data_IF_249985626177
#
_entry.id   IF_249985626177
#
_cell.length_a   1.000
_cell.length_b   1.000
_cell.length_c   1.000
_cell.angle_alpha   90.00
_cell.angle_beta   90.00
_cell.angle_gamma   90.00
#
_symmetry.space_group_name_H-M   'P 1'
#
loop_
_entity.id
_entity.type
_entity.pdbx_description
1 polymer ?
#
# COMPACT_ATOMS: atom_id res chain seq x y z
N UNK A 1 -10.43 -24.57 -10.18
CA UNK A 1 -9.21 -23.54 -9.81
C UNK A 1 -9.54 -22.28 -10.98
N UNK A 2 -9.71 -21.18 -10.60
CA UNK A 2 -10.07 -19.98 -11.46
C UNK A 2 -8.70 -19.66 -11.92
N UNK A 3 -8.13 -19.97 -13.39
CA UNK A 3 -7.13 -19.54 -13.94
C UNK A 3 -7.14 -18.14 -14.19
N UNK A 4 -6.89 -17.50 -13.49
CA UNK A 4 -6.63 -15.78 -13.48
C UNK A 4 -5.81 -15.58 -14.74
N UNK A 5 -6.47 -14.63 -15.85
CA UNK A 5 -5.21 -14.50 -16.85
C UNK A 5 -4.83 -13.67 -15.87
N UNK A 6 -3.05 -13.91 -16.61
CA UNK A 6 -1.94 -13.22 -16.75
C UNK A 6 -2.63 -11.75 -16.86
N UNK A 7 -2.06 -10.53 -15.69
CA UNK A 7 -2.20 -9.40 -16.14
C UNK A 7 -1.67 -8.54 -16.67
N UNK A 8 -2.12 -8.03 -17.62
CA UNK A 8 -1.25 -6.88 -19.10
C UNK A 8 -0.35 -6.06 -17.88
N UNK A 9 0.55 -6.19 -17.10
CA UNK A 9 1.50 -5.11 -16.29
C UNK A 9 1.64 -4.16 -17.13
N UNK A 10 2.92 -3.89 -18.33
CA UNK A 10 2.57 -2.84 -19.22
C UNK A 10 1.13 -1.88 -19.41
N UNK A 11 0.44 -2.38 -19.85
CA UNK A 11 -0.86 -1.90 -19.68
C UNK A 11 -1.06 -0.83 -18.65
N UNK A 12 -1.18 -2.03 -17.02
CA UNK A 12 -1.33 -1.25 -15.98
C UNK A 12 -0.67 0.25 -15.55
N UNK A 13 1.11 -0.42 -15.66
CA UNK A 13 1.70 0.85 -15.56
C UNK A 13 1.79 1.87 -16.59
N UNK A 14 1.35 1.57 -18.02
CA UNK A 14 1.14 2.94 -18.69
C UNK A 14 0.17 3.66 -18.43
N UNK A 15 -0.94 3.07 -17.94
CA UNK A 15 -2.35 3.75 -17.45
C UNK A 15 -1.90 4.68 -16.03
N UNK A 16 -1.77 4.49 -14.85
CA UNK A 16 -0.69 5.17 -13.92
C UNK A 16 0.19 5.71 -14.31
N UNK A 17 1.30 5.73 -15.06
CA UNK A 17 1.71 7.11 -15.25
C UNK A 17 0.84 7.91 -16.51
N UNK A 18 0.19 7.67 -17.35
CA UNK A 18 -0.68 8.67 -17.88
C UNK A 18 -1.65 9.01 -16.80
N UNK A 19 -1.68 8.53 -15.39
CA UNK A 19 -2.59 9.30 -14.41
C UNK A 19 -1.73 10.14 -13.58
N UNK A 20 -0.31 10.15 -13.71
CA UNK A 20 0.75 11.04 -12.98
C UNK A 20 0.70 10.08 -11.99
N UNK A 21 0.66 9.00 -11.61
CA UNK A 21 0.82 8.39 -10.44
C UNK A 21 2.26 8.00 -10.25
N UNK A 22 3.35 8.45 -9.45
CA UNK A 22 4.50 8.34 -8.95
C UNK A 22 4.94 7.45 -7.87
N UNK A 23 3.97 7.07 -7.34
CA UNK A 23 4.85 5.78 -6.40
C UNK A 23 3.03 5.25 -5.67
N UNK A 24 3.41 3.87 -5.10
CA UNK A 24 2.86 3.45 -4.05
C UNK A 24 3.36 3.88 -2.71
N UNK A 25 2.39 3.58 -1.77
CA UNK A 25 2.81 4.50 -0.50
C UNK A 25 2.55 3.28 0.87
N UNK A 26 3.46 2.99 1.46
CA UNK A 26 3.32 2.35 2.79
C UNK A 26 3.57 3.52 3.82
N UNK A 27 3.14 2.95 5.19
CA UNK A 27 3.14 3.68 6.21
C UNK A 27 3.70 2.56 7.24
N UNK A 28 4.74 2.54 8.15
CA UNK A 28 4.77 1.61 9.24
C UNK A 28 5.24 2.28 10.46
N UNK A 29 5.45 1.82 11.96
CA UNK A 29 5.93 2.23 12.98
C UNK A 29 8.13 2.40 12.72
N UNK A 30 8.38 3.57 13.00
CA UNK A 30 9.59 3.29 13.10
C UNK A 30 10.57 2.45 13.35
N UNK A 31 10.02 1.58 14.12
CA UNK A 31 10.59 0.23 14.99
C UNK A 31 10.53 -0.83 13.46
N UNK A 32 10.08 -1.06 12.55
CA UNK A 32 10.01 -2.00 11.92
C UNK A 32 11.34 -1.74 10.67
N UNK A 33 11.45 0.06 10.81
CA UNK A 33 12.33 0.02 9.70
C UNK A 33 13.87 -0.97 9.35
N UNK A 34 14.21 -1.32 10.29
CA UNK A 34 16.07 -1.97 10.55
C UNK A 34 15.28 -3.32 9.62
N UNK A 35 14.08 -3.97 9.74
CA UNK A 35 14.06 -5.15 9.45
C UNK A 35 13.20 -4.90 8.14
N UNK A 36 12.65 -3.99 7.91
CA UNK A 36 12.24 -3.83 6.10
C UNK A 36 12.98 -3.22 5.58
N UNK A 37 14.21 -2.45 5.82
CA UNK A 37 15.58 -2.07 5.12
C UNK A 37 16.34 -3.45 4.65
N UNK A 38 16.82 -4.76 5.48
CA UNK A 38 17.28 -5.42 5.55
C UNK A 38 16.58 -6.55 4.70
N UNK A 39 14.97 -7.11 4.37
CA UNK A 39 14.52 -7.78 4.27
C UNK A 39 13.58 -7.31 3.20
N UNK A 40 12.60 -6.55 3.03
CA UNK A 40 11.76 -5.66 2.44
C UNK A 40 10.18 -5.49 3.66
N UNK A 41 8.91 -5.34 2.89
CA UNK A 41 7.74 -4.98 3.66
C UNK A 41 7.37 -6.80 3.57
N UNK A 42 7.20 -7.37 4.05
CA UNK A 42 6.52 -8.93 4.10
C UNK A 42 5.23 -8.97 4.93
N UNK A 43 4.52 -9.77 3.79
CA UNK A 43 3.01 -9.55 3.78
C UNK A 43 2.88 -10.56 6.00
N UNK A 44 1.62 -9.93 6.49
CA UNK A 44 1.90 -10.20 8.09
C UNK A 44 1.45 -11.79 8.12
N UNK A 45 0.92 -12.42 7.39
CA UNK A 45 0.91 -13.91 7.97
C UNK A 45 2.33 -14.61 7.22
N UNK A 46 3.40 -14.27 6.80
CA UNK A 46 4.62 -14.80 6.69
C UNK A 46 5.57 -14.44 7.76
N UNK A 47 5.60 -12.96 7.96
CA UNK A 47 6.15 -12.79 9.30
C UNK A 47 5.95 -13.65 10.72
N UNK A 48 4.33 -13.59 10.49
CA UNK A 48 3.81 -14.80 12.34
C UNK A 48 4.51 -16.08 11.74
N UNK A 49 4.30 -16.43 10.38
CA UNK A 49 4.82 -18.13 10.34
C UNK A 49 5.82 -18.02 10.37
N UNK A 50 7.01 -17.33 10.15
CA UNK A 50 8.86 -17.25 10.01
C UNK A 50 8.75 -16.47 11.71
N UNK A 51 8.35 -16.22 12.47
CA UNK A 51 8.21 -15.57 13.97
C UNK A 51 9.17 -14.30 13.71
N UNK A 52 8.87 -13.80 12.94
CA UNK A 52 9.55 -12.68 12.60
C UNK A 52 8.96 -11.32 13.62
N UNK A 53 9.88 -10.61 15.01
CA UNK A 53 9.29 -9.69 15.08
C UNK A 53 8.45 -8.45 14.80
N UNK A 54 7.44 -7.65 14.43
CA UNK A 54 7.09 -6.68 13.93
C UNK A 54 6.04 -5.75 14.97
N UNK A 55 5.61 -4.18 15.03
CA UNK A 55 4.75 -3.74 15.32
C UNK A 55 3.58 -3.51 14.31
N UNK A 56 2.15 -3.90 14.58
CA UNK A 56 1.57 -3.83 14.13
C UNK A 56 0.81 -2.71 14.51
N UNK A 57 0.39 -2.03 13.12
CA UNK A 57 -0.76 -0.54 12.70
C UNK A 57 -1.61 -0.94 13.52
N UNK A 58 -2.14 -2.13 13.07
CA UNK A 58 -3.77 -2.79 13.37
C UNK A 58 -3.78 -3.94 13.17
N UNK A 59 -4.17 -4.35 14.73
CA UNK A 59 -4.37 -5.41 15.76
C UNK A 59 -5.23 -6.23 14.83
N UNK A 60 -6.62 -5.72 14.17
CA UNK A 60 -7.61 -6.27 13.86
C UNK A 60 -8.06 -6.62 12.39
N UNK A 61 -6.97 -6.46 11.66
CA UNK A 61 -6.99 -6.62 10.12
C UNK A 61 -8.12 -7.84 9.76
N UNK A 62 -8.80 -7.56 8.83
CA UNK A 62 -9.90 -8.42 8.48
C UNK A 62 -9.73 -8.91 6.96
N UNK A 63 -8.34 -8.26 6.28
CA UNK A 63 -8.09 -8.57 4.70
C UNK A 63 -8.05 -10.63 4.44
N UNK A 64 -6.89 -11.11 5.36
CA UNK A 64 -6.31 -12.11 5.78
C UNK A 64 -5.22 -12.11 6.00
N UNK A 65 -4.25 -10.96 5.87
CA UNK A 65 -2.99 -10.88 6.12
C UNK A 65 -1.70 -11.44 5.51
N UNK A 66 -2.46 -11.88 3.93
CA UNK A 66 -1.41 -13.06 3.03
C UNK A 66 -1.37 -11.48 1.78
N UNK A 67 -1.40 -10.31 1.97
CA UNK A 67 -0.90 -9.47 0.91
C UNK A 67 -0.09 -7.89 1.45
N UNK A 68 0.87 -7.53 1.53
CA UNK A 68 1.44 -5.97 1.30
C UNK A 68 0.34 -5.45 0.72
N UNK A 69 -0.22 -4.29 1.91
CA UNK A 69 -1.63 -3.44 1.18
C UNK A 69 -0.38 -2.29 1.05
N UNK A 70 -0.52 -1.95 -0.05
CA UNK A 70 -0.21 -0.37 -0.55
C UNK A 70 -1.00 0.60 -1.00
N UNK A 71 -1.10 1.92 -0.28
CA UNK A 71 -1.83 2.95 -0.81
C UNK A 71 -1.33 3.56 -1.93
N UNK A 72 -2.16 4.36 -2.77
CA UNK A 72 -1.59 4.91 -4.36
C UNK A 72 -1.44 6.53 -4.15
N UNK A 73 -0.41 7.11 -4.49
CA UNK A 73 -0.30 8.15 -4.20
C UNK A 73 0.33 9.04 -3.24
N UNK A 74 -0.63 8.39 -1.83
CA UNK A 74 -0.55 9.40 -0.63
C UNK A 74 -0.90 7.92 0.34
N UNK A 75 -0.37 8.21 1.74
CA UNK A 75 -1.07 7.51 2.64
C UNK A 75 -2.56 7.51 3.00
N UNK A 76 -3.18 6.46 3.34
CA UNK A 76 -4.57 6.03 3.92
C UNK A 76 -4.93 7.14 5.40
N UNK A 77 -4.64 8.61 4.63
CA UNK A 77 -5.19 9.35 5.77
C UNK A 77 -5.61 9.06 7.69
N UNK A 78 -6.51 8.42 6.83
CA UNK A 78 -7.95 8.15 7.91
C UNK A 78 -7.33 7.21 8.55
N UNK A 79 -6.74 5.93 7.93
CA UNK A 79 -5.67 5.19 8.90
C UNK A 79 -4.69 5.69 9.46
N UNK A 80 -3.84 6.19 8.90
CA UNK A 80 -2.49 6.45 9.83
C UNK A 80 -2.77 7.41 10.79
N UNK A 81 -4.39 8.23 10.74
CA UNK A 81 -4.71 9.24 11.92
C UNK A 81 -4.84 8.91 12.92
N UNK A 82 -5.81 7.11 12.70
CA UNK A 82 -6.25 6.33 13.51
C UNK A 82 -5.52 5.57 14.71
N UNK A 83 -3.65 5.53 13.73
CA UNK A 83 -2.89 4.12 14.15
C UNK A 83 -2.48 5.60 15.35
N UNK A 84 -1.98 6.67 15.16
CA UNK A 84 -1.24 7.93 15.97
C UNK A 84 -2.83 7.58 17.28
N UNK A 85 -3.43 8.04 16.43
CA UNK A 85 -4.22 7.85 18.11
C UNK A 85 -4.46 7.01 18.86
N UNK A 86 -4.45 5.58 18.65
CA UNK A 86 -4.22 4.60 19.08
C UNK A 86 -2.92 4.25 20.11
N UNK A 87 -1.78 4.93 19.44
CA UNK A 87 -0.30 4.82 19.74
C UNK A 87 0.16 6.15 19.45
N UNK A 88 0.06 6.97 20.71
CA UNK A 88 0.84 8.46 20.37
C UNK A 88 1.99 8.44 20.87
N UNK A 89 2.51 7.43 21.44
CA UNK A 89 3.81 7.35 21.45
C UNK A 89 4.66 6.76 20.53
N UNK A 90 4.14 5.95 19.68
CA UNK A 90 4.96 5.42 18.35
C UNK A 90 5.07 6.56 17.01
N UNK A 91 6.45 6.92 16.67
CA UNK A 91 6.79 7.52 15.50
C UNK A 91 6.57 6.62 14.25
N UNK A 92 6.14 7.03 12.96
CA UNK A 92 5.48 6.45 11.71
C UNK A 92 6.53 7.15 10.91
N UNK A 93 6.70 5.91 9.71
CA UNK A 93 7.44 6.58 9.07
C UNK A 93 6.73 6.11 7.65
N UNK A 94 6.87 7.05 6.51
CA UNK A 94 6.49 6.58 5.28
C UNK A 94 7.17 6.32 4.34
N UNK A 95 7.02 5.31 3.44
CA UNK A 95 7.94 4.32 2.47
C UNK A 95 7.39 4.61 0.55
N UNK A 96 8.05 5.23 0.19
CA UNK A 96 7.61 5.47 -1.11
C UNK A 96 7.98 4.38 -1.90
N UNK A 97 6.63 3.79 -3.34
CA UNK A 97 7.41 2.21 -3.96
C UNK A 97 7.54 2.85 -4.81
N UNK A 98 8.79 2.46 -5.63
CA UNK A 98 8.39 2.16 -7.35
C UNK A 98 7.11 1.27 -7.52
N UNK A 99 6.35 1.94 -8.57
CA UNK A 99 5.28 0.88 -9.33
C UNK A 99 5.55 -0.29 -9.93
N UNK A 100 6.92 -0.11 -10.96
CA UNK A 100 7.09 -1.58 -11.48
C UNK A 100 7.55 -2.63 -10.12
N UNK A 101 6.94 -2.70 -9.17
CA UNK A 101 6.98 -3.14 -8.06
C UNK A 101 5.89 -4.65 -8.54
N UNK A 102 5.06 -4.33 -9.86
CA UNK A 102 4.00 -4.88 -10.30
C UNK A 102 4.59 -6.41 -11.63
N UNK A 103 5.69 -5.91 -11.78
CA UNK A 103 6.20 -6.27 -12.83
C UNK A 103 6.67 -8.19 -12.24
N UNK A 104 6.84 -8.00 -10.85
CA UNK A 104 7.28 -9.59 -10.04
C UNK A 104 6.32 -10.28 -9.90
N UNK A 105 5.35 -9.65 -9.79
CA UNK A 105 3.74 -10.30 -9.92
C UNK A 105 2.49 -9.93 -10.94
N UNK A 106 3.12 -10.46 -12.28
CA UNK A 106 2.21 -10.01 -13.40
C UNK A 106 1.43 -11.49 -13.40
N UNK A 107 1.85 -12.10 -12.85
CA UNK A 107 0.74 -13.95 -12.71
C UNK A 107 1.43 -14.85 -13.92
N UNK A 108 2.37 -14.75 -14.73
CA UNK A 108 3.43 -15.18 -15.42
C UNK A 108 4.15 -15.70 -14.92
N UNK A 109 4.52 -17.34 -15.55
CA UNK A 109 5.29 -18.22 -14.98
C UNK A 109 4.82 -18.75 -13.18
N UNK A 110 3.65 -19.18 -13.39
CA UNK A 110 2.97 -19.34 -12.23
C UNK A 110 3.21 -18.48 -10.79
N UNK A 111 3.60 -16.93 -11.10
CA UNK A 111 3.55 -15.99 -10.07
C UNK A 111 2.29 -15.86 -9.72
N UNK A 112 1.96 -15.46 -8.55
CA UNK A 112 1.36 -14.67 -7.75
C UNK A 112 0.92 -13.69 -8.72
N UNK A 113 -0.96 -12.94 -8.09
CA UNK A 113 -0.84 -11.77 -9.45
C UNK A 113 -1.00 -10.88 -8.34
N UNK A 114 -0.66 -9.85 -8.22
CA UNK A 114 -1.12 -8.36 -7.53
C UNK A 114 -2.36 -7.86 -8.04
N UNK A 115 -3.72 -7.52 -7.07
CA UNK A 115 -4.96 -6.94 -7.69
C UNK A 115 -4.88 -5.38 -7.09
N UNK A 116 -5.78 -4.99 -7.38
CA UNK A 116 -6.30 -3.42 -6.84
C UNK A 116 -7.71 -4.17 -5.73
N UNK A 117 -7.62 -2.73 -5.12
CA UNK A 117 -9.05 -2.60 -4.16
C UNK A 117 -9.32 -1.09 -4.51
N UNK A 118 -10.59 -1.11 -5.05
CA UNK A 118 -11.35 0.72 -5.13
C UNK A 118 -11.90 1.37 -4.42
N UNK A 119 -11.66 0.74 -3.02
CA UNK A 119 -11.51 1.17 -1.34
C UNK A 119 -11.00 -0.14 -0.47
N UNK A 120 -10.96 0.69 0.91
CA UNK A 120 -10.22 -0.57 2.02
C UNK A 120 -10.33 -1.83 1.86
N UNK A 121 -9.68 -2.61 1.43
CA UNK A 121 -9.17 -3.87 0.98
C UNK A 121 -9.98 -4.69 1.86
N UNK A 122 -10.19 -4.55 2.91
CA UNK A 122 -11.08 -5.55 4.20
C UNK A 122 -12.29 -5.27 3.99
N UNK A 123 -12.89 -4.58 2.72
CA UNK A 123 -14.19 -4.74 1.93
C UNK A 123 -13.71 -5.77 0.65
N UNK A 124 -14.15 -7.18 1.23
CA UNK A 124 -13.91 -8.67 -0.26
C UNK A 124 -14.79 -8.03 -1.65
N UNK A 125 -15.95 -6.88 -1.68
CA UNK A 125 -16.68 -6.63 -3.35
C UNK A 125 -15.72 -5.54 -3.64
N UNK A 126 -14.82 -4.99 -3.01
CA UNK A 126 -14.20 -3.81 -3.83
C UNK A 126 -12.64 -4.13 -4.52
N UNK A 127 -11.93 -5.66 -4.05
CA UNK A 127 -11.24 -6.23 -5.03
C UNK A 127 -10.87 -6.51 -6.25
N UNK A 128 -9.84 -7.39 -6.33
CA UNK A 128 -9.58 -7.09 -7.95
C UNK A 128 -10.35 -6.41 -8.99
N UNK A 129 -10.62 -5.34 -8.72
CA UNK A 129 -10.60 -4.45 -9.57
C UNK A 129 -10.09 -3.86 -10.69
N UNK A 130 -10.24 -3.54 -11.92
CA UNK A 130 -9.74 -2.93 -12.87
C UNK A 130 -8.63 -1.46 -12.25
N UNK A 131 -7.29 -1.24 -12.73
CA UNK A 131 -6.81 0.05 -12.34
C UNK A 131 -7.59 1.62 -12.48
N UNK A 132 -8.29 1.27 -13.95
CA UNK A 132 -9.08 2.60 -14.29
C UNK A 132 -10.15 2.41 -13.35
N UNK A 133 -10.57 1.55 -12.58
CA UNK A 133 -12.00 1.37 -11.47
C UNK A 133 -11.15 2.37 -10.29
N UNK A 134 -10.26 2.38 -9.64
CA UNK A 134 -9.37 3.14 -8.88
C UNK A 134 -9.76 4.62 -8.58
N UNK A 135 -9.88 5.42 -10.39
CA UNK A 135 -10.09 6.52 -10.28
C UNK A 135 -11.46 7.40 -11.71
N UNK A 136 -12.67 5.91 -11.26
CA UNK A 136 -13.91 5.83 -12.09
C UNK A 136 -14.73 6.79 -10.89
N UNK A 137 -15.74 7.38 -11.31
CA UNK A 137 -16.85 7.95 -10.62
C UNK A 137 -16.40 9.88 -10.38
N UNK A 138 -17.57 10.35 -9.80
CA UNK A 138 -17.42 12.14 -9.34
C UNK A 138 -15.96 11.79 -8.32
N UNK A 139 -15.38 12.75 -8.99
CA UNK A 139 -14.31 13.25 -7.87
C UNK A 139 -14.30 14.80 -7.24
N UNK A 140 -13.93 15.02 -6.06
CA UNK A 140 -13.56 16.59 -5.71
C UNK A 140 -13.15 17.43 -6.57
N UNK A 141 -13.17 18.61 -7.32
CA UNK A 141 -12.58 19.19 -7.86
C UNK A 141 -10.90 19.88 -7.32
N UNK A 142 -10.69 19.74 -6.28
CA UNK A 142 -9.36 19.43 -5.90
C UNK A 142 -8.58 18.37 -5.59
N UNK A 143 -9.25 17.49 -5.84
CA UNK A 143 -8.70 16.03 -6.01
C UNK A 143 -7.66 16.69 -7.25
N UNK A 144 -6.13 15.85 -7.03
CA UNK A 144 -5.22 16.08 -7.92
C UNK A 144 -5.30 14.62 -8.97
N UNK A 145 -4.70 14.81 -10.01
CA UNK A 145 -4.72 13.50 -10.73
C UNK A 145 -4.61 12.07 -10.71
N UNK A 146 -3.66 12.27 -9.91
CA UNK A 146 -2.86 11.32 -9.80
C UNK A 146 -3.19 10.56 -8.42
N UNK A 147 -4.15 10.92 -7.88
CA UNK A 147 -4.88 10.41 -6.64
C UNK A 147 -6.29 9.31 -7.27
N UNK A 148 -6.73 8.40 -6.41
CA UNK A 148 -7.74 7.52 -6.74
C UNK A 148 -8.86 8.20 -6.11
N UNK A 149 -10.15 7.81 -6.38
CA UNK A 149 -11.60 8.47 -6.26
C UNK A 149 -11.74 8.50 -4.87
N UNK A 150 -11.39 6.91 -4.36
CA UNK A 150 -11.36 7.02 -3.12
C UNK A 150 -9.94 6.67 -2.33
N UNK A 151 -9.40 7.60 -1.60
CA UNK A 151 -8.70 7.31 -0.55
C UNK A 151 -8.20 6.65 -0.12
N UNK A 152 -9.26 5.65 0.26
CA UNK A 152 -8.68 4.29 0.68
C UNK A 152 -8.41 3.21 -0.18
N UNK A 153 -7.86 3.51 -1.17
CA UNK A 153 -7.96 2.67 -2.55
C UNK A 153 -6.34 1.89 -2.35
N UNK A 154 -6.13 0.82 -2.92
CA UNK A 154 -4.87 0.18 -2.43
C UNK A 154 -4.71 -1.27 -3.44
N UNK A 155 -3.22 -1.04 -4.01
CA UNK A 155 -2.76 -2.04 -4.51
C UNK A 155 -2.34 -3.14 -3.48
N UNK A 156 -2.49 -4.21 -3.80
CA UNK A 156 -2.65 -5.44 -2.75
C UNK A 156 -1.41 -6.80 -3.91
N UNK A 157 0.11 -6.81 -2.94
CA UNK A 157 0.81 -6.83 -3.52
C UNK A 157 1.32 -8.59 -2.94
N UNK A 158 0.82 -9.80 -3.22
CA UNK A 158 0.54 -10.96 -2.63
C UNK A 158 2.31 -11.81 -1.91
N UNK A 159 2.84 -10.88 -2.24
CA UNK A 159 4.67 -11.50 -1.69
C UNK A 159 5.19 -10.41 -1.06
N UNK A 160 6.68 -9.97 -1.16
CA UNK A 160 7.52 -9.19 0.04
C UNK A 160 7.74 -8.26 -1.24
N UNK A 161 7.49 -6.93 -0.45
CA UNK A 161 7.60 -6.26 -1.60
C UNK A 161 9.48 -5.32 -1.52
N UNK A 162 10.52 -5.66 -2.34
CA UNK A 162 11.94 -5.43 -1.82
C UNK A 162 12.30 -4.21 -1.85
N UNK A 163 13.51 -4.32 -0.77
CA UNK A 163 14.56 -2.39 -0.78
C UNK A 163 14.57 -2.08 -2.11
N UNK A 164 15.08 -2.41 -2.65
CA UNK A 164 14.99 -1.78 -4.25
C UNK A 164 14.37 -1.20 -5.00
N UNK A 165 13.10 -1.49 -4.61
CA UNK A 165 12.00 -0.88 -4.82
C UNK A 165 11.28 0.73 -4.22
N UNK A 166 11.85 0.43 -3.38
CA UNK A 166 11.74 1.73 -1.98
C UNK A 166 12.85 2.73 -2.92
N UNK A 167 11.75 4.39 -3.17
CA UNK A 167 12.14 5.52 -3.36
C UNK A 167 12.66 6.39 -2.40
N UNK A 168 11.83 6.60 -1.75
CA UNK A 168 11.94 7.36 -0.31
C UNK A 168 11.59 6.79 1.28
N UNK A 169 12.08 7.37 2.05
CA UNK A 169 11.58 6.65 3.14
C UNK A 169 11.37 8.55 4.09
N UNK A 170 10.70 8.70 4.77
CA UNK A 170 9.87 10.18 5.13
C UNK A 170 9.47 9.80 6.56
N UNK A 171 9.46 10.95 7.65
CA UNK A 171 9.04 10.94 9.07
C UNK A 171 8.14 12.04 9.08
N UNK A 172 7.23 11.89 9.09
CA UNK A 172 5.98 12.64 8.73
C UNK A 172 5.84 13.63 10.52
N UNK A 173 5.97 14.69 10.43
CA UNK A 173 5.99 15.27 11.78
C UNK A 173 4.44 14.95 12.73
N UNK A 174 4.82 14.57 13.98
CA UNK A 174 3.79 14.65 14.99
C UNK A 174 2.88 15.93 14.27
N UNK A 175 1.25 15.70 14.04
CA UNK A 175 0.47 16.76 14.07
C UNK A 175 0.50 17.12 15.80
N UNK A 176 0.61 18.22 15.82
CA UNK A 176 0.62 18.53 17.20
C UNK A 176 1.57 19.95 17.65
N UNK A 177 2.82 19.93 17.42
CA UNK A 177 4.39 20.64 17.54
C UNK A 177 4.02 22.00 16.93
N UNK A 178 3.08 22.42 16.07
CA UNK A 178 3.00 23.78 16.07
C UNK A 178 2.07 24.51 16.55
N UNK A 179 1.77 24.58 17.91
CA UNK A 179 0.44 26.00 18.39
C UNK A 179 1.27 25.93 19.92
N UNK A 180 2.58 26.17 19.53
CA UNK A 180 3.21 27.36 20.85
C UNK A 180 4.25 28.33 20.19
N UNK A 181 3.64 29.41 19.31
CA UNK A 181 3.99 31.01 19.17
C UNK A 181 3.19 32.25 19.53
#
# INVERSE_FOLDING_TARGET
MNSTSPVNVDRVLTFLYKRGVPYFVHFTSVDNLKSILASGIIPRNKLETDNIPYQSNDEYRLDGNTHVNLSITHPNCKFLYRARERHPDTDYAVITINPRILENYSGIDGRETFCFSSTNAASNKARNCNVEELFAGERPDFFKQEWPTDEQSEVLIPGIVPPQFFLSIEFPEKFGSSIEQ
#
